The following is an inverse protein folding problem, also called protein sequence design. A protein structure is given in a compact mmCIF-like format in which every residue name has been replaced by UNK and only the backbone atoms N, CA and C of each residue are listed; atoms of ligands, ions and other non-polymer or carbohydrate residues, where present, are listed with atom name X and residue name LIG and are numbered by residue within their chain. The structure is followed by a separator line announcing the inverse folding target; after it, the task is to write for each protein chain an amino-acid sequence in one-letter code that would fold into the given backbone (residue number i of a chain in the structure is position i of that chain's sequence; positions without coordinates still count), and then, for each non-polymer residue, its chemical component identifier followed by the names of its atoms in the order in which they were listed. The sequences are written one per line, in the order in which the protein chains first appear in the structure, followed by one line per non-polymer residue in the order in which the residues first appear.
data_IF_117458600783
#
_entry.id   IF_117458600783
#
_cell.length_a   1.000
_cell.length_b   1.000
_cell.length_c   1.000
_cell.angle_alpha   90.00
_cell.angle_beta   90.00
_cell.angle_gamma   90.00
#
_symmetry.space_group_name_H-M   'P 1'
#
loop_
_entity.id
_entity.type
_entity.pdbx_description
1 polymer ?
#
# COMPACT_ATOMS: atom_id res chain seq x y z
N UNK A 1 -64.08 14.70 37.47
CA UNK A 1 -62.57 14.68 38.00
C UNK A 1 -62.02 13.69 36.83
N UNK A 2 -62.79 12.87 35.89
CA UNK A 2 -62.00 11.83 34.78
C UNK A 2 -61.00 13.11 33.98
N UNK A 3 -61.40 13.94 33.31
CA UNK A 3 -61.18 15.28 32.13
C UNK A 3 -59.50 15.79 33.08
N UNK A 4 -59.63 16.23 33.98
CA UNK A 4 -58.29 16.84 35.12
C UNK A 4 -57.31 15.85 35.06
N UNK A 5 -57.71 14.31 35.27
CA UNK A 5 -56.92 13.19 35.59
C UNK A 5 -55.94 12.94 34.50
N UNK A 6 -56.99 12.80 33.28
CA UNK A 6 -56.29 13.00 31.57
C UNK A 6 -55.50 13.76 31.06
N UNK A 7 -55.66 15.32 31.86
CA UNK A 7 -54.74 16.55 31.25
C UNK A 7 -53.35 16.45 32.32
N UNK A 8 -53.70 16.04 33.46
CA UNK A 8 -52.28 15.79 34.27
C UNK A 8 -51.18 14.90 34.04
N UNK A 9 -52.15 13.16 33.54
CA UNK A 9 -51.14 12.40 32.43
C UNK A 9 -50.65 12.79 31.31
N UNK A 10 -51.58 13.58 30.55
CA UNK A 10 -50.68 13.95 29.37
C UNK A 10 -48.94 15.39 29.34
N UNK A 11 -49.94 15.79 30.40
CA UNK A 11 -48.65 16.63 30.67
C UNK A 11 -47.15 16.47 31.42
N UNK A 12 -47.63 14.80 32.26
CA UNK A 12 -46.39 14.47 33.06
C UNK A 12 -46.16 13.14 31.69
N UNK A 13 -46.46 13.16 30.71
CA UNK A 13 -45.31 12.44 29.20
C UNK A 13 -44.52 13.20 28.54
N UNK A 14 -45.62 14.64 28.27
CA UNK A 14 -44.44 15.99 27.66
C UNK A 14 -43.11 16.35 28.01
N UNK A 15 -43.09 16.01 29.65
CA UNK A 15 -42.39 17.08 30.53
C UNK A 15 -41.21 15.39 30.40
N UNK A 16 -41.61 14.29 30.08
CA UNK A 16 -40.54 13.09 29.95
C UNK A 16 -40.25 13.02 28.66
N UNK A 17 -40.27 13.54 27.61
CA UNK A 17 -39.94 13.39 26.47
C UNK A 17 -38.99 14.41 26.16
N UNK A 18 -38.60 15.39 27.02
CA UNK A 18 -37.59 17.03 27.21
C UNK A 18 -36.94 16.80 27.72
N UNK A 19 -36.68 15.16 28.83
CA UNK A 19 -35.53 14.98 29.42
C UNK A 19 -34.20 14.15 29.05
N UNK A 20 -34.72 13.69 28.00
CA UNK A 20 -34.25 12.88 27.09
C UNK A 20 -33.17 12.85 25.78
N UNK A 21 -33.66 14.38 25.57
CA UNK A 21 -32.94 14.80 24.30
C UNK A 21 -31.69 15.63 24.16
N UNK A 22 -30.99 15.74 25.36
CA UNK A 22 -29.75 16.04 25.38
C UNK A 22 -28.87 15.10 26.20
N UNK A 23 -28.39 14.42 25.34
CA UNK A 23 -26.85 13.83 25.37
C UNK A 23 -26.19 13.19 23.44
N UNK A 24 -26.61 13.37 22.39
CA UNK A 24 -26.07 13.38 20.99
C UNK A 24 -24.75 13.88 21.13
N UNK A 25 -24.18 13.03 21.78
CA UNK A 25 -22.45 13.57 21.39
C UNK A 25 -22.59 13.20 19.79
N UNK A 26 -22.28 14.22 18.85
CA UNK A 26 -21.72 13.74 17.22
C UNK A 26 -20.29 12.88 18.19
N UNK A 27 -20.25 12.12 17.30
CA UNK A 27 -19.00 11.56 16.73
C UNK A 27 -17.80 13.00 16.28
N UNK A 28 -17.05 12.71 16.62
CA UNK A 28 -16.04 14.06 16.04
C UNK A 28 -15.67 12.52 15.07
N UNK A 29 -16.21 13.37 14.09
CA UNK A 29 -15.51 13.10 12.53
C UNK A 29 -13.48 12.84 12.93
N UNK A 30 -13.63 11.74 13.17
CA UNK A 30 -11.89 11.41 13.15
C UNK A 30 -10.94 11.62 11.82
N UNK A 31 -12.33 12.05 10.31
CA UNK A 31 -11.77 12.17 9.29
C UNK A 31 -10.54 12.14 8.93
N UNK A 32 -9.53 11.02 8.33
CA UNK A 32 -8.90 11.71 7.90
C UNK A 32 -8.40 12.46 7.76
N UNK A 33 -6.87 13.44 7.88
CA UNK A 33 -6.46 14.62 7.42
C UNK A 33 -6.27 14.11 6.09
N UNK A 34 -6.73 14.89 5.23
CA UNK A 34 -6.57 14.99 3.75
C UNK A 34 -6.02 15.47 3.58
N UNK A 35 -4.56 14.74 3.47
CA UNK A 35 -2.83 15.48 3.12
C UNK A 35 -2.77 16.01 1.60
N UNK A 36 -3.73 17.36 1.42
CA UNK A 36 -3.32 18.16 0.43
C UNK A 36 -1.82 17.78 -0.17
N UNK A 37 -1.59 18.74 -0.82
CA UNK A 37 0.26 19.00 -1.38
C UNK A 37 -0.48 20.53 -1.51
N UNK A 38 1.40 20.94 -2.06
CA UNK A 38 1.37 22.53 -2.26
C UNK A 38 2.01 22.03 -3.73
N UNK A 39 1.87 23.27 -4.64
CA UNK A 39 2.34 23.13 -5.67
C UNK A 39 3.89 22.95 -5.93
N UNK A 40 4.90 23.47 -4.46
CA UNK A 40 6.11 23.21 -4.41
C UNK A 40 6.28 21.57 -3.91
N UNK A 41 5.57 20.53 -3.87
CA UNK A 41 5.88 19.51 -4.06
C UNK A 41 5.53 18.96 -4.94
N UNK A 42 4.21 19.22 -5.29
CA UNK A 42 3.84 18.53 -6.56
C UNK A 42 4.75 18.94 -7.83
N UNK A 43 5.61 19.99 -7.82
CA UNK A 43 6.74 19.97 -8.88
C UNK A 43 8.37 20.26 -8.56
N UNK A 44 8.41 19.42 -7.05
CA UNK A 44 9.76 19.04 -6.74
C UNK A 44 10.43 18.07 -7.85
N UNK A 45 11.74 18.22 -7.74
CA UNK A 45 12.76 17.40 -9.01
C UNK A 45 13.72 17.54 -8.12
N UNK A 46 13.92 16.04 -8.24
CA UNK A 46 15.25 15.54 -7.08
C UNK A 46 16.41 15.73 -8.56
N UNK A 47 17.66 15.90 -8.05
CA UNK A 47 18.66 16.07 -8.97
C UNK A 47 19.16 15.02 -9.51
N UNK A 48 18.38 13.77 -9.94
CA UNK A 48 18.75 12.84 -10.89
C UNK A 48 19.25 12.69 -12.42
N UNK A 49 20.22 12.06 -12.31
CA UNK A 49 20.48 12.00 -14.31
C UNK A 49 19.89 10.90 -15.01
N UNK A 50 18.48 11.23 -15.21
CA UNK A 50 17.78 10.63 -16.08
C UNK A 50 18.12 10.67 -17.30
N UNK A 51 18.58 9.14 -18.28
CA UNK A 51 18.72 8.76 -18.58
C UNK A 51 18.00 7.50 -19.81
N UNK A 52 17.67 7.72 -21.10
CA UNK A 52 16.88 6.83 -21.93
C UNK A 52 18.08 5.36 -22.48
N UNK A 53 17.29 4.27 -23.11
CA UNK A 53 18.08 3.64 -24.04
C UNK A 53 19.01 4.35 -24.67
N UNK A 54 18.21 4.99 -25.78
CA UNK A 54 18.72 5.13 -26.82
C UNK A 54 19.90 6.52 -26.71
N UNK A 55 19.81 7.32 -25.62
CA UNK A 55 21.14 8.43 -25.05
C UNK A 55 22.32 7.07 -24.52
N UNK A 56 21.75 5.97 -23.54
CA UNK A 56 22.83 5.01 -23.49
C UNK A 56 24.02 4.53 -24.96
N UNK A 57 22.80 4.60 -25.84
CA UNK A 57 23.79 3.73 -27.17
C UNK A 57 24.10 4.92 -28.34
N UNK A 58 23.61 5.85 -27.79
CA UNK A 58 24.81 7.04 -28.50
C UNK A 58 26.34 7.44 -28.11
N UNK A 59 25.76 6.70 -26.14
CA UNK A 59 26.98 7.20 -25.93
C UNK A 59 28.25 6.01 -26.17
N UNK A 60 27.88 4.82 -26.62
CA UNK A 60 28.69 3.67 -26.81
C UNK A 60 29.57 3.60 -28.05
N UNK A 61 31.03 3.59 -28.14
CA UNK A 61 31.40 3.04 -28.70
C UNK A 61 30.68 1.45 -29.79
N UNK A 62 31.19 1.89 -31.38
CA UNK A 62 31.27 0.57 -32.06
C UNK A 62 31.59 -0.77 -32.08
N UNK A 63 31.98 -1.09 -31.02
CA UNK A 63 32.96 -2.31 -31.02
C UNK A 63 31.76 -3.06 -29.69
N UNK A 64 32.27 -4.21 -29.68
CA UNK A 64 31.40 -5.16 -28.87
C UNK A 64 32.10 -5.03 -27.38
N UNK A 65 31.23 -5.53 -26.52
CA UNK A 65 32.01 -5.07 -24.50
C UNK A 65 30.88 -5.78 -24.27
N UNK A 66 31.96 -6.41 -22.96
CA UNK A 66 30.81 -7.39 -21.98
C UNK A 66 30.45 -6.26 -20.90
N UNK A 67 29.34 -6.89 -20.74
CA UNK A 67 28.25 -5.81 -19.55
C UNK A 67 27.77 -6.64 -18.53
N UNK A 68 27.58 -6.18 -17.38
CA UNK A 68 27.07 -6.85 -16.55
C UNK A 68 25.35 -6.36 -15.90
N UNK A 69 24.82 -7.34 -15.62
CA UNK A 69 23.31 -6.99 -15.73
C UNK A 69 23.06 -7.51 -14.15
N UNK A 70 22.74 -6.82 -13.30
CA UNK A 70 21.88 -7.39 -11.63
C UNK A 70 20.28 -8.60 -12.37
N UNK A 71 19.74 -9.18 -11.71
CA UNK A 71 18.89 -9.74 -12.26
C UNK A 71 17.86 -9.31 -11.23
N UNK A 72 17.52 -9.35 -10.00
CA UNK A 72 16.33 -9.11 -8.90
C UNK A 72 15.84 -7.92 -9.16
N UNK A 73 14.80 -7.56 -9.75
CA UNK A 73 13.85 -5.93 -10.23
C UNK A 73 14.70 -5.45 -10.70
N UNK A 74 15.95 -6.10 -11.76
CA UNK A 74 16.79 -5.38 -12.40
C UNK A 74 16.33 -5.94 -14.23
N UNK A 75 16.45 -7.16 -14.37
CA UNK A 75 16.13 -8.28 -15.55
C UNK A 75 14.76 -8.73 -15.28
N UNK A 76 14.18 -9.12 -13.80
CA UNK A 76 13.07 -10.01 -13.60
C UNK A 76 11.84 -9.41 -12.42
N UNK A 77 11.38 -9.46 -12.44
CA UNK A 77 10.09 -9.15 -11.49
C UNK A 77 10.12 -10.03 -10.77
N UNK A 78 10.92 -10.71 -9.51
CA UNK A 78 11.38 -11.88 -9.35
C UNK A 78 10.76 -12.02 -7.71
N UNK A 79 10.08 -10.87 -7.27
CA UNK A 79 9.13 -10.51 -5.86
C UNK A 79 8.54 -12.02 -5.35
N UNK A 80 7.92 -12.67 -6.15
CA UNK A 80 6.85 -13.70 -6.11
C UNK A 80 7.59 -14.92 -5.77
N UNK A 81 9.00 -15.43 -6.35
CA UNK A 81 9.72 -16.00 -5.61
C UNK A 81 10.28 -15.74 -4.23
N UNK A 82 10.76 -14.60 -3.83
CA UNK A 82 11.31 -14.29 -2.88
C UNK A 82 10.13 -14.43 -1.55
N UNK A 83 9.01 -13.72 -2.05
CA UNK A 83 7.76 -13.66 -1.27
C UNK A 83 6.89 -15.35 -0.89
N UNK A 84 7.60 -15.66 -2.01
CA UNK A 84 6.95 -17.34 -1.75
C UNK A 84 7.76 -18.20 -0.94
N UNK A 85 9.00 -18.19 -0.70
CA UNK A 85 10.37 -18.31 0.05
C UNK A 85 10.31 -17.79 1.53
N UNK A 86 9.98 -16.29 1.74
CA UNK A 86 10.01 -15.85 2.69
C UNK A 86 8.82 -16.66 3.73
N UNK A 87 7.44 -17.20 2.96
CA UNK A 87 6.03 -17.69 3.58
C UNK A 87 6.53 -18.95 4.00
N UNK A 88 7.35 -19.76 2.91
CA UNK A 88 7.42 -20.75 2.97
C UNK A 88 8.72 -21.35 4.41
N UNK A 89 9.39 -20.58 4.57
CA UNK A 89 10.92 -20.50 5.01
C UNK A 89 11.09 -19.77 6.69
N UNK A 90 10.54 -18.82 6.43
CA UNK A 90 10.96 -17.86 7.56
C UNK A 90 9.62 -16.84 7.47
N UNK A 91 8.57 -16.83 8.00
CA UNK A 91 7.05 -16.04 7.87
C UNK A 91 7.93 -14.85 8.75
N UNK A 92 8.49 -15.03 9.87
CA UNK A 92 8.47 -13.50 10.43
C UNK A 92 9.98 -13.30 10.57
N UNK A 93 10.40 -13.77 9.47
CA UNK A 93 11.97 -13.21 9.76
C UNK A 93 12.53 -13.06 7.95
N UNK A 94 13.74 -12.41 7.87
CA UNK A 94 14.26 -12.69 6.73
C UNK A 94 15.35 -13.94 6.32
N UNK A 95 15.28 -15.02 7.24
CA UNK A 95 16.55 -15.98 7.45
C UNK A 95 16.62 -16.98 6.32
N UNK A 96 15.48 -16.96 5.86
CA UNK A 96 15.27 -17.60 4.38
C UNK A 96 16.10 -17.28 3.40
N UNK A 97 16.24 -16.03 3.42
CA UNK A 97 17.92 -15.66 2.32
C UNK A 97 18.96 -16.32 2.82
N UNK A 98 19.83 -16.93 3.93
CA UNK A 98 20.73 -17.73 4.18
C UNK A 98 20.07 -19.24 4.23
N UNK A 99 18.69 -19.80 3.77
CA UNK A 99 18.96 -21.04 3.40
C UNK A 99 19.57 -21.67 1.96
N UNK A 100 20.32 -22.90 1.84
CA UNK A 100 20.31 -23.08 0.40
C UNK A 100 19.15 -23.63 0.19
N UNK A 101 18.47 -24.15 0.93
CA UNK A 101 17.03 -25.07 -0.02
C UNK A 101 16.32 -24.01 -0.20
N UNK A 102 16.09 -22.78 0.19
CA UNK A 102 15.31 -21.70 -0.83
C UNK A 102 16.26 -21.46 -2.26
N UNK A 103 18.11 -21.08 -1.79
CA UNK A 103 18.65 -20.72 -2.89
C UNK A 103 17.86 -22.06 -3.87
N UNK A 104 18.27 -23.43 -3.60
CA UNK A 104 17.97 -24.15 -4.79
C UNK A 104 16.78 -24.13 -5.34
N UNK A 105 15.33 -23.63 -4.85
CA UNK A 105 14.12 -23.59 -5.32
C UNK A 105 13.97 -22.25 -6.39
N UNK A 106 14.35 -21.03 -5.70
CA UNK A 106 14.37 -19.95 -6.42
C UNK A 106 15.22 -19.72 -8.20
N UNK A 107 16.73 -20.67 -7.97
CA UNK A 107 17.17 -20.84 -9.00
C UNK A 107 16.65 -22.05 -9.91
N UNK A 108 15.89 -22.78 -9.47
CA UNK A 108 15.39 -23.79 -9.91
C UNK A 108 14.26 -24.28 -10.58
N UNK A 109 13.58 -22.85 -11.05
CA UNK A 109 12.35 -22.47 -11.98
C UNK A 109 11.28 -21.63 -11.28
N UNK A 110 11.25 -21.02 -10.10
CA UNK A 110 10.30 -19.85 -9.52
C UNK A 110 10.67 -18.76 -10.19
N UNK A 111 11.61 -18.44 -11.35
CA UNK A 111 11.44 -17.58 -12.02
C UNK A 111 10.70 -17.56 -13.19
N UNK A 112 10.20 -18.66 -13.46
CA UNK A 112 8.18 -18.72 -14.05
C UNK A 112 7.15 -17.78 -13.21
N UNK A 113 7.42 -17.71 -12.13
CA UNK A 113 6.41 -16.46 -11.50
C UNK A 113 6.59 -15.27 -12.04
N UNK A 114 7.81 -15.02 -12.18
CA UNK A 114 8.16 -13.33 -12.63
C UNK A 114 6.86 -12.85 -13.82
N UNK A 115 6.39 -12.21 -13.48
CA UNK A 115 5.61 -11.01 -14.55
C UNK A 115 7.08 -10.77 -16.01
N UNK A 116 6.21 -10.86 -16.77
CA UNK A 116 7.32 -10.76 -17.94
C UNK A 116 6.90 -9.24 -18.46
N UNK A 117 8.29 -8.80 -18.44
CA UNK A 117 7.98 -6.79 -19.18
C UNK A 117 7.42 -6.64 -20.42
N UNK A 118 7.21 -7.53 -21.43
CA UNK A 118 6.22 -7.62 -21.98
C UNK A 118 4.86 -7.10 -21.89
N UNK A 119 4.04 -6.33 -22.20
CA UNK A 119 2.09 -6.87 -22.00
C UNK A 119 1.62 -7.55 -23.35
N UNK A 120 1.30 -8.67 -22.80
CA UNK A 120 0.12 -9.64 -24.23
C UNK A 120 -0.78 -8.82 -24.86
#
# INVERSE_FOLDING_TARGET
MKEILIMKKQNLALISCLLFSSLSFAATDTGELKAGATLSELTEQYPVHWVSVEQVIQGLKSAPLNVGFDIDDTLLYSSPGFFHGKQKYSPESDDYLNKQEFWNEVSGGWDRFAIPKNPQ
#
